data_IF_304678240004
#
_entry.id   IF_304678240004
#
_cell.length_a   1.000
_cell.length_b   1.000
_cell.length_c   1.000
_cell.angle_alpha   90.00
_cell.angle_beta   90.00
_cell.angle_gamma   90.00
#
_symmetry.space_group_name_H-M   'P 1'
#
loop_
_entity.id
_entity.type
_entity.pdbx_description
1 polymer ?
#
# COMPACT_ATOMS: atom_id res chain seq x y z
N UNK A 1 -10.43 -2.40 -61.56
CA UNK A 1 -9.45 -2.44 -60.33
C UNK A 1 -9.41 -0.97 -59.75
N UNK A 2 -10.07 -1.46 -58.63
CA UNK A 2 -10.32 -0.16 -57.30
C UNK A 2 -9.22 -0.31 -56.50
N UNK A 3 -8.32 -0.20 -56.06
CA UNK A 3 -7.87 -0.30 -54.86
C UNK A 3 -8.20 0.66 -53.76
N UNK A 4 -8.80 -0.46 -52.80
CA UNK A 4 -9.30 -0.14 -51.33
C UNK A 4 -8.39 0.50 -50.48
N UNK A 5 -7.45 1.13 -50.16
CA UNK A 5 -6.84 1.30 -49.05
C UNK A 5 -6.73 1.11 -47.65
N UNK A 6 -6.50 -0.40 -47.10
CA UNK A 6 -6.64 -0.74 -45.80
C UNK A 6 -7.06 0.28 -44.87
N UNK A 7 -8.48 0.39 -44.38
CA UNK A 7 -8.80 1.12 -43.27
C UNK A 7 -7.94 0.97 -41.86
N UNK A 8 -6.78 2.39 -41.43
CA UNK A 8 -6.48 1.91 -40.40
C UNK A 8 -7.25 1.82 -38.97
N UNK A 9 -7.46 0.73 -38.35
CA UNK A 9 -8.25 0.82 -37.50
C UNK A 9 -7.37 1.55 -36.16
N UNK A 10 -7.87 2.57 -35.97
CA UNK A 10 -7.82 3.22 -34.82
C UNK A 10 -7.90 2.38 -33.37
N UNK A 11 -6.88 2.01 -33.00
CA UNK A 11 -6.89 0.98 -31.78
C UNK A 11 -7.67 2.39 -30.85
N UNK A 12 -8.57 1.71 -29.91
CA UNK A 12 -9.62 2.60 -29.17
C UNK A 12 -8.23 3.20 -28.13
N UNK A 13 -8.21 4.20 -27.73
CA UNK A 13 -7.00 4.67 -26.40
C UNK A 13 -7.68 4.02 -25.21
N UNK A 14 -6.32 3.20 -24.70
CA UNK A 14 -6.65 2.71 -23.54
C UNK A 14 -7.19 4.00 -22.06
N UNK A 15 -8.04 3.85 -21.43
CA UNK A 15 -8.34 4.38 -20.39
C UNK A 15 -7.61 5.28 -19.59
N UNK A 16 -6.74 6.96 -19.40
CA UNK A 16 -6.01 6.92 -18.60
C UNK A 16 -6.24 6.42 -16.84
N UNK A 17 -4.53 5.54 -16.90
CA UNK A 17 -4.58 5.31 -15.47
C UNK A 17 -4.46 6.06 -14.57
N UNK A 18 -4.24 6.70 -13.57
CA UNK A 18 -3.40 7.11 -12.34
C UNK A 18 -2.26 6.54 -12.26
N UNK A 19 -0.82 7.54 -12.37
CA UNK A 19 0.34 6.78 -12.85
C UNK A 19 0.78 6.26 -11.45
N UNK A 20 0.54 6.07 -10.22
CA UNK A 20 0.61 5.56 -9.06
C UNK A 20 0.45 4.09 -9.01
N UNK A 21 -0.82 4.09 -9.82
CA UNK A 21 -1.13 2.23 -9.48
C UNK A 21 -0.48 1.37 -10.35
N UNK A 22 0.63 1.89 -11.24
CA UNK A 22 1.61 1.42 -11.88
C UNK A 22 3.02 0.73 -11.28
N UNK A 23 2.74 1.48 -9.58
CA UNK A 23 4.05 1.16 -8.57
C UNK A 23 3.68 -0.07 -7.98
N UNK A 24 4.30 -1.31 -8.37
CA UNK A 24 4.62 -2.64 -7.46
C UNK A 24 4.08 -2.43 -5.69
N UNK A 25 5.04 -1.11 -5.35
CA UNK A 25 5.36 -0.74 -3.99
C UNK A 25 3.68 -0.24 -3.39
N UNK A 26 3.18 0.22 -4.28
CA UNK A 26 1.57 1.06 -3.82
C UNK A 26 0.33 -0.46 -4.12
N UNK A 27 0.30 -1.32 -5.08
CA UNK A 27 -0.02 -2.35 -5.61
C UNK A 27 -0.46 -3.63 -3.83
N UNK A 28 1.30 -3.45 -3.63
CA UNK A 28 1.73 -4.67 -2.83
C UNK A 28 0.71 -3.66 -1.19
N UNK A 29 1.21 -2.44 -1.26
CA UNK A 29 0.44 -1.60 0.10
C UNK A 29 -0.93 -1.80 -0.10
N UNK A 30 -1.67 -1.56 -1.11
CA UNK A 30 -3.12 -1.61 -0.75
C UNK A 30 -3.87 -3.17 -0.81
N UNK A 31 -2.95 -4.22 -1.10
CA UNK A 31 -3.16 -5.53 -0.72
C UNK A 31 -3.04 -5.92 0.64
N UNK A 32 -1.95 -5.23 0.95
CA UNK A 32 -1.70 -5.49 2.69
C UNK A 32 -2.40 -4.71 3.60
N UNK A 33 -3.04 -3.27 3.03
CA UNK A 33 -4.12 -2.47 3.71
C UNK A 33 -5.88 -3.14 4.25
N UNK A 34 -5.88 -3.79 2.62
CA UNK A 34 -7.15 -4.74 2.19
C UNK A 34 -6.99 -6.06 3.70
N UNK A 35 -5.91 -6.99 3.75
CA UNK A 35 -5.79 -8.19 4.64
C UNK A 35 -5.59 -7.79 5.85
N UNK A 36 -5.11 -6.23 6.61
CA UNK A 36 -5.45 -5.79 7.67
C UNK A 36 -6.78 -5.37 8.53
N UNK A 37 -7.35 -4.72 7.46
CA UNK A 37 -8.53 -4.44 7.50
C UNK A 37 -9.62 -5.77 8.14
N UNK A 38 -9.52 -6.70 6.94
CA UNK A 38 -10.47 -7.67 6.94
C UNK A 38 -9.84 -8.44 8.53
N UNK A 39 -8.16 -8.70 8.78
CA UNK A 39 -8.06 -8.97 9.96
C UNK A 39 -8.56 -8.43 11.28
N UNK A 40 -9.00 -6.84 11.31
CA UNK A 40 -9.34 -6.29 12.19
C UNK A 40 -10.85 -6.52 13.02
N UNK A 41 -11.37 -6.84 11.65
CA UNK A 41 -13.04 -7.55 11.68
C UNK A 41 -13.08 -8.24 12.53
N UNK A 42 -12.35 -9.36 11.93
CA UNK A 42 -12.42 -10.49 12.70
C UNK A 42 -11.31 -10.83 14.13
N UNK A 43 -10.83 -10.17 14.66
CA UNK A 43 -10.89 -10.39 16.39
C UNK A 43 -11.21 -11.08 17.26
N UNK A 44 -10.48 -12.05 17.61
CA UNK A 44 -10.66 -12.94 18.56
C UNK A 44 -10.73 -12.45 20.12
N UNK A 45 -11.66 -11.50 20.00
CA UNK A 45 -11.29 -11.01 21.30
C UNK A 45 -13.50 -10.56 21.67
N UNK A 46 -13.70 -10.70 23.08
CA UNK A 46 -15.47 -10.40 23.08
C UNK A 46 -15.32 -8.37 23.15
N UNK A 47 -14.51 -7.99 23.54
CA UNK A 47 -14.53 -6.33 23.45
C UNK A 47 -13.82 -6.19 21.85
N UNK A 48 -15.04 -5.45 21.47
CA UNK A 48 -14.77 -4.84 20.13
C UNK A 48 -13.40 -3.73 19.87
N UNK A 49 -12.94 -3.42 21.16
CA UNK A 49 -11.47 -2.71 20.97
C UNK A 49 -11.26 -1.26 19.72
N UNK A 50 -12.87 -0.66 19.93
CA UNK A 50 -12.56 -0.18 18.36
C UNK A 50 -11.97 0.87 18.26
N UNK A 51 -11.56 2.03 19.61
CA UNK A 51 -10.56 3.10 19.03
C UNK A 51 -8.79 2.26 18.58
N UNK A 52 -8.47 1.08 18.99
CA UNK A 52 -7.27 0.64 18.16
C UNK A 52 -7.39 -0.12 17.03
N UNK A 53 -8.53 -0.60 16.65
CA UNK A 53 -9.08 -0.85 15.34
C UNK A 53 -9.16 0.63 14.36
N UNK A 54 -9.57 1.31 15.02
CA UNK A 54 -9.72 2.55 13.90
C UNK A 54 -7.72 3.10 13.90
N UNK A 55 -7.78 2.82 14.89
CA UNK A 55 -5.62 3.56 14.99
C UNK A 55 -4.80 2.39 13.45
N UNK A 56 -5.11 1.08 13.62
CA UNK A 56 -4.44 0.06 13.11
C UNK A 56 -5.47 0.16 11.65
N UNK A 57 -6.47 0.37 11.17
CA UNK A 57 -6.86 0.70 10.11
C UNK A 57 -6.65 2.15 9.49
N UNK A 58 -6.92 3.15 9.98
CA UNK A 58 -6.23 4.59 9.65
C UNK A 58 -4.17 4.27 9.63
N UNK A 59 -3.77 3.36 10.19
CA UNK A 59 -2.28 3.43 9.93
C UNK A 59 -2.52 2.46 8.37
N UNK A 60 -2.52 1.68 8.19
CA UNK A 60 -2.69 0.58 7.27
C UNK A 60 -2.76 1.51 5.90
N UNK A 61 -3.65 2.16 6.06
CA UNK A 61 -4.14 2.98 4.87
C UNK A 61 -3.41 4.01 4.58
N UNK A 62 -2.78 4.59 5.76
CA UNK A 62 -1.91 5.46 5.25
C UNK A 62 -0.63 5.25 4.15
N UNK A 63 -0.46 4.02 4.53
CA UNK A 63 0.63 3.09 3.32
C UNK A 63 0.35 3.38 1.82
N UNK A 64 -0.61 3.10 1.50
CA UNK A 64 -0.89 3.50 -0.12
C UNK A 64 -1.27 4.98 -0.11
N UNK A 65 -2.05 5.14 0.72
CA UNK A 65 -2.37 6.86 0.43
C UNK A 65 -1.23 7.38 0.06
N UNK A 66 -0.52 7.41 1.15
CA UNK A 66 1.15 8.83 1.23
C UNK A 66 2.13 7.81 -0.43
N UNK A 67 2.15 6.73 -0.93
CA UNK A 67 2.62 6.04 -1.80
C UNK A 67 1.98 7.06 -3.09
N UNK A 68 0.62 7.04 -2.87
CA UNK A 68 0.04 7.72 -4.22
C UNK A 68 -0.41 9.05 -4.23
N UNK A 69 -0.29 9.76 -3.04
CA UNK A 69 0.07 11.39 -2.92
C UNK A 69 1.77 11.85 -3.31
N UNK A 70 2.65 11.09 -2.54
CA UNK A 70 4.01 11.32 -2.89
C UNK A 70 4.35 11.39 -4.57
N UNK A 71 3.52 9.90 -5.46
CA UNK A 71 4.05 9.73 -6.54
C UNK A 71 3.14 11.42 -7.36
N UNK A 72 1.83 11.78 -6.98
CA UNK A 72 1.34 12.95 -7.67
C UNK A 72 2.02 13.87 -7.53
N UNK A 73 3.00 14.08 -6.36
CA UNK A 73 3.58 15.64 -6.04
C UNK A 73 5.12 15.59 -7.19
N UNK A 74 4.79 17.26 -7.40
CA UNK A 74 6.30 17.46 -8.33
C UNK A 74 7.69 17.73 -8.59
N UNK A 75 7.87 17.34 -7.04
CA UNK A 75 9.23 17.45 -6.91
C UNK A 75 9.96 15.50 -6.11
N UNK A 76 10.88 14.95 -6.84
CA UNK A 76 11.51 14.28 -6.03
C UNK A 76 11.77 13.98 -4.82
N UNK A 77 11.73 15.46 -4.24
CA UNK A 77 11.99 15.68 -2.48
C UNK A 77 11.25 15.29 -1.89
N UNK A 78 9.74 15.48 -2.39
CA UNK A 78 8.24 15.89 -1.91
C UNK A 78 7.81 14.06 -1.80
N UNK A 79 8.15 13.83 -2.91
CA UNK A 79 7.97 11.89 -3.44
C UNK A 79 8.76 11.50 -2.12
N UNK A 80 10.11 11.57 -1.87
CA UNK A 80 11.19 10.81 -0.91
C UNK A 80 10.49 11.14 0.45
N UNK A 81 9.69 12.14 0.82
CA UNK A 81 9.30 12.72 1.73
C UNK A 81 8.40 11.43 2.09
N UNK A 82 7.23 11.42 1.06
CA UNK A 82 6.17 10.68 1.36
C UNK A 82 6.15 9.35 1.39
N UNK A 83 7.00 8.90 1.04
CA UNK A 83 7.62 7.60 0.81
C UNK A 83 8.36 7.24 2.41
N UNK A 84 8.68 7.96 3.13
CA UNK A 84 9.11 7.98 4.55
C UNK A 84 7.64 7.97 5.49
N UNK A 85 6.65 8.83 5.12
CA UNK A 85 5.57 8.83 5.62
C UNK A 85 5.08 7.35 5.80
N UNK A 86 4.71 6.79 4.80
CA UNK A 86 4.16 5.49 4.23
C UNK A 86 5.41 4.31 5.38
N UNK A 87 6.51 4.48 5.39
CA UNK A 87 7.18 3.85 6.11
C UNK A 87 6.97 3.82 7.25
N UNK A 88 6.96 4.76 7.73
CA UNK A 88 6.43 5.17 9.12
C UNK A 88 5.12 5.07 9.63
N UNK A 89 4.10 4.88 9.03
CA UNK A 89 2.37 3.76 9.24
C UNK A 89 2.81 2.59 9.01
N UNK A 90 3.38 1.80 8.38
CA UNK A 90 3.99 0.40 7.63
C UNK A 90 4.22 0.18 9.23
N UNK A 91 5.49 1.06 9.91
CA UNK A 91 5.92 0.66 11.30
C UNK A 91 4.78 0.79 12.56
N UNK A 92 4.18 2.02 12.56
CA UNK A 92 3.05 1.69 12.99
C UNK A 92 1.76 0.75 13.34
N UNK A 93 1.40 0.56 11.67
CA UNK A 93 0.50 -0.82 11.71
C UNK A 93 1.41 -2.09 11.97
N UNK A 94 2.55 -2.30 12.38
CA UNK A 94 2.63 -3.65 12.50
C UNK A 94 3.22 -3.47 14.31
N UNK A 95 3.41 -2.71 14.81
CA UNK A 95 3.40 -2.49 15.95
C UNK A 95 2.14 -2.87 16.76
N UNK A 96 0.79 -2.51 16.29
CA UNK A 96 -0.44 -2.49 16.47
C UNK A 96 -0.73 -3.76 16.18
N UNK A 97 -0.42 -4.76 14.91
CA UNK A 97 -0.41 -5.92 14.59
C UNK A 97 0.21 -6.95 15.59
N UNK A 98 1.75 -6.58 16.31
CA UNK A 98 2.13 -7.08 17.57
C UNK A 98 1.52 -7.22 18.46
N UNK A 99 0.77 -6.06 19.23
CA UNK A 99 -0.05 -5.90 20.20
C UNK A 99 -1.11 -6.81 20.32
N UNK A 100 -2.01 -6.74 18.70
CA UNK A 100 -3.02 -7.94 18.45
C UNK A 100 -2.59 -9.57 18.72
N UNK A 101 -1.10 -9.54 18.57
CA UNK A 101 -0.77 -10.81 18.42
C UNK A 101 -0.18 -11.49 20.02
N UNK A 102 0.44 -10.22 20.89
CA UNK A 102 0.55 -10.63 22.17
C UNK A 102 -1.10 -10.47 23.21
N UNK A 103 -1.85 -9.67 22.63
CA UNK A 103 -3.30 -10.04 23.26
C UNK A 103 -4.08 -11.95 22.73
N UNK A 104 -3.32 -12.23 21.59
CA UNK A 104 -4.33 -13.38 20.98
C UNK A 104 -5.22 -13.24 20.36
N UNK A 105 -5.47 -11.74 19.80
CA UNK A 105 -6.62 -11.79 18.87
C UNK A 105 -6.42 -11.52 17.78
N UNK A 106 -5.31 -12.14 16.90
CA UNK A 106 -5.01 -12.68 15.65
C UNK A 106 -3.94 -13.85 16.02
N UNK A 107 -4.72 -14.98 15.16
CA UNK A 107 -3.77 -15.99 15.28
C UNK A 107 -1.87 -15.70 14.73
N UNK A 108 -1.17 -16.30 15.17
CA UNK A 108 0.35 -16.33 15.19
C UNK A 108 0.43 -16.22 13.35
N UNK A 109 -0.40 -17.26 12.83
CA UNK A 109 0.05 -17.47 11.58
C UNK A 109 -0.57 -16.43 10.26
N UNK A 110 -1.70 -15.47 10.75
CA UNK A 110 -1.80 -14.53 10.35
C UNK A 110 -0.88 -13.91 10.33
N UNK A 111 -0.43 -13.09 11.65
CA UNK A 111 0.60 -12.23 11.95
C UNK A 111 1.92 -11.99 11.10
N UNK A 112 2.03 -13.45 11.39
CA UNK A 112 3.26 -14.11 10.20
C UNK A 112 3.53 -13.80 8.72
N UNK A 113 2.33 -14.06 7.80
CA UNK A 113 2.12 -13.32 6.85
C UNK A 113 1.78 -12.10 6.36
N UNK A 114 0.56 -11.21 7.54
CA UNK A 114 1.39 -9.82 7.65
C UNK A 114 2.74 -8.96 7.37
N UNK A 115 3.51 -9.79 8.34
CA UNK A 115 4.78 -9.72 8.71
C UNK A 115 5.25 -10.08 7.66
N UNK A 116 5.09 -11.20 6.64
CA UNK A 116 6.44 -11.00 5.46
C UNK A 116 5.94 -10.10 4.45
N UNK A 117 4.65 -9.58 4.29
CA UNK A 117 3.86 -8.46 3.63
C UNK A 117 4.58 -7.10 3.64
N UNK A 118 4.63 -6.92 5.00
CA UNK A 118 5.20 -5.66 5.66
C UNK A 118 6.87 -6.11 5.19
N UNK A 119 7.28 -7.14 5.44
CA UNK A 119 9.01 -6.90 5.15
C UNK A 119 9.03 -6.46 3.84
N UNK A 120 8.51 -7.19 2.59
CA UNK A 120 8.32 -7.01 1.53
C UNK A 120 8.01 -5.40 1.54
N UNK A 121 7.35 -4.70 1.43
CA UNK A 121 6.66 -3.20 1.90
C UNK A 121 7.73 -2.81 2.02
N UNK A 122 8.37 -2.57 3.10
CA UNK A 122 9.56 -2.16 3.08
C UNK A 122 10.88 -1.99 2.19
N UNK A 123 10.98 -2.82 1.93
CA UNK A 123 12.38 -3.29 1.30
C UNK A 123 11.52 -2.50 -0.15
N UNK A 124 10.69 -2.44 -0.72
CA UNK A 124 10.09 -1.91 -1.76
C UNK A 124 10.12 -0.36 -1.63
N UNK A 125 9.91 0.09 -0.37
CA UNK A 125 9.65 1.34 0.27
C UNK A 125 11.00 2.06 -0.08
N UNK A 126 11.95 1.62 0.37
CA UNK A 126 13.76 1.34 0.78
C UNK A 126 14.58 1.49 -0.53
N UNK A 127 13.61 0.66 -1.63
CA UNK A 127 14.52 -0.06 -2.91
C UNK A 127 13.79 2.08 -3.78
N UNK A 128 13.02 2.33 -3.84
CA UNK A 128 12.21 3.69 -4.38
C UNK A 128 12.61 4.23 -4.13
N UNK A 129 12.48 4.85 -2.26
CA UNK A 129 13.43 5.70 -2.30
C UNK A 129 14.97 6.32 -2.81
N UNK A 130 15.56 4.94 -2.37
CA UNK A 130 16.95 4.86 -2.76
C UNK A 130 17.42 5.47 -4.29
N UNK A 131 16.37 5.03 -4.93
CA UNK A 131 16.70 5.03 -6.72
C UNK A 131 16.47 6.33 -7.11
N UNK A 132 15.53 7.18 -6.37
CA UNK A 132 15.15 8.60 -6.77
C UNK A 132 15.83 9.22 -6.79
N UNK A 133 16.20 10.31 -7.72
CA UNK A 133 17.92 11.18 -7.66
C UNK A 133 17.09 12.42 -7.35
N UNK A 134 17.38 13.02 -6.18
CA UNK A 134 17.13 14.27 -6.28
C UNK A 134 17.87 15.43 -7.11
N UNK A 135 17.16 16.29 -7.82
CA UNK A 135 17.79 17.30 -8.71
C UNK A 135 17.92 18.51 -7.94
#
# INVERSE_FOLDING_TARGET
MTDIAPEKTLSTPQPYQLPYKDLIVWQKSIEFACNVIDHAENLASNRKHYRLVEQLEAAATSIPMNIAEGKGRYSTKELKHFLMIARGSLYETMTLLEIFKQKSWIPEKDFLQLTQQAIEISKLITAFHRNLKVE
#
